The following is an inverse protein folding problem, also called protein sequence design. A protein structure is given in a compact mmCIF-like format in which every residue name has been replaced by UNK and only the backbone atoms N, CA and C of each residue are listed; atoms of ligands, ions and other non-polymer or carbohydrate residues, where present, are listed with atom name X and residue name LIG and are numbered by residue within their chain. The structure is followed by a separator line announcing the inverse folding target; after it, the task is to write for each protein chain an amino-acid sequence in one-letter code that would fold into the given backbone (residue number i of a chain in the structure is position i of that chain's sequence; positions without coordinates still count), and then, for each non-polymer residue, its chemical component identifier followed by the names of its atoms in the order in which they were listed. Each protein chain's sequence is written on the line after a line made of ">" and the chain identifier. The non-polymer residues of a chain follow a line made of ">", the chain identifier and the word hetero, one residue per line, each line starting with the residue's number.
data_IF_045274226736
#
_entry.id   IF_045274226736
#
_cell.length_a   1.000
_cell.length_b   1.000
_cell.length_c   1.000
_cell.angle_alpha   90.00
_cell.angle_beta   90.00
_cell.angle_gamma   90.00
#
_symmetry.space_group_name_H-M   'P 1'
#
loop_
_entity.id
_entity.type
_entity.pdbx_description
1 polymer ?
#
# COMPACT_ATOMS: atom_id res chain seq x y z
N UNK A 1 20.65 11.64 -4.29
CA UNK A 1 21.26 12.30 -3.38
C UNK A 1 22.06 13.49 -4.14
N UNK A 2 23.14 13.13 -4.83
CA UNK A 2 24.01 13.69 -5.55
C UNK A 2 23.57 14.39 -6.66
N UNK A 3 22.80 13.40 -7.52
CA UNK A 3 22.06 14.05 -8.97
C UNK A 3 21.11 14.55 -8.68
N UNK A 4 20.64 14.53 -7.47
CA UNK A 4 19.23 15.70 -7.32
C UNK A 4 19.35 16.85 -6.11
N UNK A 5 21.12 16.68 -5.65
CA UNK A 5 21.18 18.03 -5.17
C UNK A 5 20.31 18.05 -3.80
N UNK A 6 19.98 17.01 -3.49
CA UNK A 6 19.70 16.52 -1.98
C UNK A 6 20.54 15.94 -0.95
N UNK A 7 20.33 16.47 0.35
CA UNK A 7 21.11 15.54 1.52
C UNK A 7 21.10 14.01 1.36
N UNK A 8 22.02 13.29 2.06
CA UNK A 8 21.77 12.05 1.95
C UNK A 8 20.56 11.46 2.86
N UNK A 9 19.55 10.69 2.47
CA UNK A 9 18.44 9.96 3.04
C UNK A 9 18.96 8.81 4.03
N UNK A 10 20.27 8.30 4.10
CA UNK A 10 20.52 6.95 4.56
C UNK A 10 19.53 5.75 4.25
N UNK A 11 19.35 6.24 3.09
CA UNK A 11 18.15 4.85 3.14
C UNK A 11 18.45 3.51 2.69
N UNK A 12 20.08 3.69 2.49
CA UNK A 12 20.69 1.80 2.60
C UNK A 12 21.10 1.07 3.84
N UNK A 13 20.68 -0.08 4.09
CA UNK A 13 20.99 -1.20 5.00
C UNK A 13 21.22 -2.35 4.69
N UNK A 14 21.72 -3.37 5.43
CA UNK A 14 22.33 -4.77 5.30
C UNK A 14 21.97 -5.12 6.66
N UNK A 15 21.17 -6.65 6.51
CA UNK A 15 21.37 -7.50 7.69
C UNK A 15 22.64 -7.63 8.68
N UNK A 16 23.17 -7.59 7.95
CA UNK A 16 24.82 -7.76 8.82
C UNK A 16 25.96 -7.64 8.04
N UNK A 17 27.42 -7.72 8.30
CA UNK A 17 28.70 -7.19 7.80
C UNK A 17 28.60 -8.72 6.40
N UNK A 18 28.38 -9.67 6.68
CA UNK A 18 28.05 -10.93 5.85
C UNK A 18 27.03 -10.36 4.09
N UNK A 19 26.27 -8.98 4.28
CA UNK A 19 25.85 -8.97 2.58
C UNK A 19 26.06 -7.51 2.60
N UNK A 20 25.70 -7.28 1.16
CA UNK A 20 26.27 -5.87 0.85
C UNK A 20 25.09 -5.05 1.20
N UNK A 21 25.83 -3.85 1.23
CA UNK A 21 24.19 -2.45 1.05
C UNK A 21 24.24 -1.98 0.31
N UNK A 22 22.36 -2.20 0.17
CA UNK A 22 21.74 -1.44 -0.63
C UNK A 22 20.76 -0.42 -0.86
N UNK A 23 19.92 0.35 -1.57
CA UNK A 23 19.24 1.09 -1.02
C UNK A 23 17.74 -0.19 -0.49
N UNK A 24 17.11 0.22 0.57
CA UNK A 24 16.04 -0.54 1.18
C UNK A 24 15.68 -0.15 1.86
N UNK A 25 14.30 0.03 2.40
CA UNK A 25 13.26 0.50 3.30
C UNK A 25 13.88 0.34 4.43
N UNK A 26 13.74 1.11 5.60
CA UNK A 26 14.04 1.16 7.02
C UNK A 26 12.26 0.50 7.46
N UNK A 27 11.79 2.31 8.34
CA UNK A 27 10.96 2.64 8.92
C UNK A 27 10.26 3.31 7.95
N UNK A 28 9.54 3.13 6.95
CA UNK A 28 9.16 3.93 6.05
C UNK A 28 7.16 4.24 6.52
N UNK A 29 6.76 4.92 6.33
CA UNK A 29 5.54 5.95 6.44
C UNK A 29 5.05 6.65 5.96
N UNK A 30 3.95 6.58 5.83
CA UNK A 30 2.72 7.79 5.05
C UNK A 30 2.76 8.55 6.52
N UNK A 31 2.47 10.00 6.50
CA UNK A 31 2.20 10.70 7.46
C UNK A 31 0.82 11.19 7.70
N UNK A 32 0.31 11.53 8.98
CA UNK A 32 -1.60 11.67 9.25
C UNK A 32 -1.40 12.91 7.91
N UNK A 33 -2.71 13.01 7.47
CA UNK A 33 -3.38 13.83 6.77
C UNK A 33 -4.90 14.73 7.73
N UNK A 34 -5.55 15.12 7.12
CA UNK A 34 -6.58 15.76 8.21
C UNK A 34 -8.37 15.21 8.12
N UNK A 35 -8.16 14.52 6.72
CA UNK A 35 -9.14 13.98 6.58
C UNK A 35 -9.82 12.88 7.53
N UNK A 36 -11.08 12.35 7.66
CA UNK A 36 -11.75 11.51 8.89
C UNK A 36 -12.23 9.89 7.50
N UNK A 37 -11.57 8.83 7.25
CA UNK A 37 -11.90 8.00 6.76
C UNK A 37 -13.34 7.90 6.21
N UNK A 38 -14.54 7.88 7.50
CA UNK A 38 -15.70 8.00 7.47
C UNK A 38 -16.33 9.10 6.15
N UNK A 39 -16.11 9.93 5.85
CA UNK A 39 -16.24 11.34 5.11
C UNK A 39 -15.74 10.60 3.82
N UNK A 40 -14.27 10.14 4.21
CA UNK A 40 -13.62 9.17 2.47
C UNK A 40 -14.39 8.59 1.55
N UNK A 41 -15.37 7.76 2.55
CA UNK A 41 -16.11 6.72 2.53
C UNK A 41 -17.49 6.94 1.91
N UNK A 42 -18.46 7.74 2.62
CA UNK A 42 -19.47 8.45 2.33
C UNK A 42 -19.47 9.25 0.95
N UNK A 43 -17.91 9.76 0.81
CA UNK A 43 -18.06 10.75 -0.89
C UNK A 43 -17.46 9.70 -1.65
N UNK A 44 -17.63 8.33 -1.90
CA UNK A 44 -17.06 7.72 -2.77
C UNK A 44 -17.91 6.79 -3.38
N UNK A 45 -18.24 6.93 -4.03
CA UNK A 45 -19.54 6.82 -4.99
C UNK A 45 -19.53 4.99 -5.56
N UNK A 46 -18.47 4.70 -6.39
CA UNK A 46 -18.16 3.57 -5.75
C UNK A 46 -16.44 2.98 -5.82
N UNK A 47 -16.15 1.68 -5.14
CA UNK A 47 -15.04 1.39 -5.10
C UNK A 47 -14.30 0.59 -4.27
N UNK A 48 -13.68 0.08 -3.83
CA UNK A 48 -12.59 -1.18 -3.11
C UNK A 48 -12.51 -0.66 -1.73
N UNK A 49 -12.35 -0.82 -1.04
CA UNK A 49 -11.92 -0.80 0.78
C UNK A 49 -11.72 -1.57 1.20
N UNK A 50 -10.13 -1.32 0.89
CA UNK A 50 -8.72 -2.50 1.14
C UNK A 50 -8.69 -2.02 2.33
N UNK A 51 -9.59 -3.06 3.14
CA UNK A 51 -9.12 -2.80 4.96
C UNK A 51 -7.91 -3.45 5.78
N UNK A 52 -7.37 -4.87 5.08
CA UNK A 52 -6.22 -5.48 4.92
C UNK A 52 -5.56 -6.09 4.42
N UNK A 53 -4.40 -5.64 4.24
CA UNK A 53 -3.30 -6.01 3.03
C UNK A 53 -2.62 -7.60 3.27
N UNK A 54 -2.17 -8.55 2.25
CA UNK A 54 -1.69 -9.61 2.50
C UNK A 54 -0.31 -9.30 1.71
N UNK A 55 0.55 -10.34 1.42
CA UNK A 55 1.73 -10.09 0.94
C UNK A 55 1.84 -9.92 -0.68
N UNK A 56 3.10 -9.32 -1.36
CA UNK A 56 2.90 -9.01 -2.85
C UNK A 56 4.83 -8.83 -3.08
N UNK A 57 4.30 -8.02 -4.06
CA UNK A 57 6.02 -7.94 -4.73
C UNK A 57 6.24 -6.58 -5.55
N UNK A 58 6.96 -5.76 -5.43
CA UNK A 58 7.48 -4.19 -5.87
C UNK A 58 9.07 -4.97 -7.01
N UNK A 59 9.01 -4.60 -7.98
CA UNK A 59 9.86 -4.77 -9.05
C UNK A 59 10.78 -3.46 -9.04
N UNK A 60 11.66 -3.91 -9.55
CA UNK A 60 12.82 -2.90 -9.76
C UNK A 60 12.05 -1.09 -10.67
N UNK A 61 11.21 -1.39 -11.53
CA UNK A 61 10.46 0.06 -12.03
C UNK A 61 9.77 0.76 -11.08
N UNK A 62 9.59 -0.07 -10.23
CA UNK A 62 8.16 0.72 -9.72
C UNK A 62 6.83 -0.38 -9.36
N UNK A 63 6.94 -1.17 -10.04
CA UNK A 63 5.49 -1.80 -10.61
C UNK A 63 5.12 -2.81 -9.65
N UNK A 64 4.19 -2.43 -8.94
CA UNK A 64 3.83 -3.47 -7.93
C UNK A 64 2.34 -4.22 -8.04
N UNK A 65 2.23 -5.55 -7.18
CA UNK A 65 1.10 -6.16 -6.89
C UNK A 65 0.64 -6.60 -5.36
N UNK A 66 -0.22 -6.04 -4.87
CA UNK A 66 -0.33 -6.93 -3.25
C UNK A 66 -1.71 -7.36 -3.13
N UNK A 67 -2.06 -8.70 -2.68
CA UNK A 67 -2.93 -9.25 -2.37
C UNK A 67 -3.70 -8.67 -1.08
N UNK A 68 -5.05 -8.72 -1.30
CA UNK A 68 -5.79 -7.79 -0.01
C UNK A 68 -6.42 -9.37 0.46
N UNK A 69 -6.40 -9.43 1.65
CA UNK A 69 -6.43 -10.37 2.93
C UNK A 69 -8.19 -10.22 3.47
N UNK A 70 -8.41 -8.53 3.40
CA UNK A 70 -10.19 -8.59 3.99
C UNK A 70 -9.97 -6.76 3.02
N UNK A 71 -11.44 -7.25 2.35
CA UNK A 71 -11.85 -5.77 1.02
C UNK A 71 -13.48 -6.03 0.97
N UNK A 72 -13.82 -5.27 0.65
CA UNK A 72 -15.47 -5.14 0.48
C UNK A 72 -15.44 -3.92 -0.01
N UNK A 73 -16.74 -4.00 -1.26
CA UNK A 73 -17.10 -2.72 -1.67
C UNK A 73 -17.80 -1.56 -1.29
N UNK A 74 -17.30 -0.34 -1.88
CA UNK A 74 -18.39 0.83 -1.65
C UNK A 74 -19.53 1.35 -2.55
N UNK A 75 -20.54 0.98 -2.07
CA UNK A 75 -21.39 1.72 -3.35
C UNK A 75 -22.37 2.65 -2.36
N UNK A 76 -22.50 3.96 -3.09
CA UNK A 76 -22.78 4.74 -2.88
C UNK A 76 -22.60 5.47 -1.38
N UNK A 77 -21.21 5.56 -1.49
CA UNK A 77 -21.10 6.12 0.18
C UNK A 77 -20.74 4.86 1.20
N UNK A 78 -21.43 3.86 0.91
CA UNK A 78 -21.13 2.79 1.97
C UNK A 78 -20.56 1.61 1.93
N UNK A 79 -20.39 1.38 3.05
CA UNK A 79 -19.39 -0.27 3.26
C UNK A 79 -20.38 -1.30 2.38
N UNK A 80 -20.29 -2.26 1.81
CA UNK A 80 -21.78 -3.27 1.42
C UNK A 80 -21.26 -4.54 0.95
N UNK A 81 -20.51 -5.64 0.23
CA UNK A 81 -20.30 -6.64 -0.33
C UNK A 81 -19.21 -7.19 -0.02
N UNK A 82 -18.62 -8.14 0.57
CA UNK A 82 -16.99 -8.50 1.29
C UNK A 82 -17.03 -8.57 -0.28
N UNK A 83 -15.23 -8.38 -0.61
CA UNK A 83 -14.69 -8.76 -2.20
C UNK A 83 -13.58 -9.55 -1.41
N UNK A 84 -13.78 -11.71 -2.03
CA UNK A 84 -12.54 -12.16 -1.80
C UNK A 84 -11.87 -12.02 -2.72
N UNK A 85 -10.07 -12.31 -2.93
CA UNK A 85 -9.38 -12.70 -3.72
C UNK A 85 -8.78 -11.11 -4.56
N UNK A 86 -8.86 -10.23 -4.14
CA UNK A 86 -8.35 -8.79 -4.72
C UNK A 86 -7.19 -8.92 -4.92
N UNK A 87 -6.49 -8.23 -5.48
CA UNK A 87 -5.23 -7.97 -5.44
C UNK A 87 -5.29 -6.27 -6.22
N UNK A 88 -4.31 -5.55 -5.76
CA UNK A 88 -3.89 -4.11 -5.96
C UNK A 88 -3.01 -4.77 -6.60
N UNK A 89 -3.12 -3.92 -8.16
CA UNK A 89 -1.60 -3.61 -9.17
C UNK A 89 -1.49 -2.25 -9.22
N UNK A 90 -0.61 -1.34 -9.76
CA UNK A 90 -0.28 -0.25 -10.22
C UNK A 90 1.51 -0.40 -10.05
N UNK A 91 2.24 0.92 -10.55
CA UNK A 91 3.37 1.50 -10.27
C UNK A 91 2.93 2.63 -9.18
N UNK A 92 3.84 2.49 -8.14
CA UNK A 92 4.41 3.73 -7.19
C UNK A 92 4.34 5.30 -7.17
N UNK A 93 5.29 5.28 -8.68
CA UNK A 93 5.01 6.49 -8.68
C UNK A 93 3.54 7.46 -8.90
N UNK A 94 3.17 6.54 -10.07
CA UNK A 94 1.87 6.85 -10.96
C UNK A 94 0.49 6.79 -9.42
N UNK A 95 0.81 5.97 -8.83
CA UNK A 95 -0.22 5.65 -7.44
C UNK A 95 0.00 6.93 -6.40
N UNK A 96 1.32 6.95 -6.36
CA UNK A 96 1.25 8.29 -5.23
C UNK A 96 0.65 9.71 -5.87
N UNK A 97 0.75 9.53 -6.88
CA UNK A 97 0.31 11.32 -7.66
C UNK A 97 -1.57 10.64 -7.77
N UNK A 98 -1.88 9.74 -7.32
CA UNK A 98 -3.62 9.44 -7.05
C UNK A 98 -3.83 9.42 -6.15
N UNK A 99 -2.98 9.81 -5.28
CA UNK A 99 -3.82 9.91 -3.85
C UNK A 99 -4.10 11.03 -3.80
N UNK A 100 -5.73 11.15 -3.15
CA UNK A 100 -6.31 12.75 -3.54
C UNK A 100 -7.00 12.85 -1.88
N UNK A 101 -6.82 12.39 -1.19
CA UNK A 101 -7.42 12.01 0.22
C UNK A 101 -6.33 11.32 1.28
N UNK A 102 -6.06 11.58 2.83
CA UNK A 102 -4.92 10.98 3.86
C UNK A 102 -5.86 11.34 4.85
N UNK A 103 -6.13 10.66 4.93
CA UNK A 103 -6.79 10.30 7.06
C UNK A 103 -5.79 10.82 8.16
N UNK A 104 -6.23 10.91 9.29
CA UNK A 104 -5.94 11.21 10.42
C UNK A 104 -5.51 9.58 11.10
N UNK A 105 -5.31 8.91 10.89
CA UNK A 105 -5.78 7.86 11.42
C UNK A 105 -4.16 6.61 11.48
N UNK A 106 -3.27 7.19 11.29
CA UNK A 106 -1.77 6.82 11.41
C UNK A 106 -1.68 5.53 11.89
N UNK A 107 -1.95 4.58 11.44
CA UNK A 107 -1.43 3.01 12.57
C UNK A 107 0.04 2.30 12.05
N UNK A 108 0.70 1.25 12.53
CA UNK A 108 1.53 0.68 12.12
C UNK A 108 1.23 -0.61 12.64
N UNK A 109 2.39 -1.44 12.06
CA UNK A 109 2.67 -2.60 12.17
C UNK A 109 3.89 -3.20 12.01
N UNK A 110 4.16 -3.82 12.03
CA UNK A 110 5.89 -4.83 12.30
C UNK A 110 5.80 -5.24 10.69
N UNK A 111 6.88 -5.34 10.09
CA UNK A 111 6.87 -6.80 9.07
C UNK A 111 8.35 -6.47 8.98
N UNK A 112 8.63 -7.70 8.02
CA UNK A 112 9.76 -8.25 7.23
C UNK A 112 10.76 -7.81 6.24
N UNK A 113 11.29 -6.90 5.87
CA UNK A 113 11.94 -6.87 4.67
C UNK A 113 13.02 -7.38 4.26
N UNK A 114 12.94 -8.18 3.33
CA UNK A 114 14.28 -8.95 2.64
C UNK A 114 14.56 -8.75 1.32
N UNK A 115 15.60 -9.06 1.13
CA UNK A 115 16.08 -8.65 -0.24
C UNK A 115 18.18 -9.14 -0.91
N UNK A 116 18.44 -9.02 -1.12
CA UNK A 116 19.88 -9.30 -0.98
C UNK A 116 20.44 -9.06 -0.58
N UNK A 117 20.52 -7.84 0.20
CA UNK A 117 21.28 -7.36 1.89
C UNK A 117 20.42 -8.11 3.01
N UNK A 118 19.79 -8.72 2.55
CA UNK A 118 19.44 -9.77 4.10
C UNK A 118 18.06 -9.21 4.48
N UNK A 119 17.68 -9.38 5.52
CA UNK A 119 16.16 -9.41 6.07
C UNK A 119 16.48 -8.68 7.29
N UNK A 120 15.65 -7.82 7.43
CA UNK A 120 15.18 -7.17 8.26
C UNK A 120 14.50 -6.44 9.30
N UNK A 121 13.62 -6.81 10.70
CA UNK A 121 12.45 -5.84 11.39
C UNK A 121 12.39 -4.81 10.27
N UNK A 122 11.35 -4.19 10.24
CA UNK A 122 11.30 -3.11 10.09
C UNK A 122 9.40 -2.63 10.48
N UNK A 123 9.43 -1.65 10.98
CA UNK A 123 7.25 -0.52 11.21
C UNK A 123 7.52 -0.13 9.76
N UNK A 124 6.04 -0.09 9.46
CA UNK A 124 5.25 0.21 8.31
C UNK A 124 4.41 0.60 8.40
N UNK A 125 3.60 1.68 7.96
CA UNK A 125 2.66 2.28 8.37
C UNK A 125 2.23 3.56 7.52
N UNK A 126 0.55 3.70 7.79
CA UNK A 126 -0.14 4.52 6.55
C UNK A 126 -1.61 5.02 7.28
N UNK A 127 -2.18 6.03 7.46
CA UNK A 127 -3.22 6.50 7.51
C UNK A 127 -4.32 5.57 6.38
N UNK A 128 -5.29 5.77 6.44
CA UNK A 128 -6.42 5.59 5.62
C UNK A 128 -6.01 6.55 4.05
N UNK A 129 -6.05 5.88 2.88
CA UNK A 129 -5.85 6.76 2.08
C UNK A 129 -6.63 6.34 1.01
N UNK A 130 -7.35 7.27 -0.07
CA UNK A 130 -8.01 7.17 -1.15
C UNK A 130 -6.85 7.57 -2.36
N UNK A 131 -7.00 6.02 -3.34
CA UNK A 131 -6.52 6.76 -4.42
C UNK A 131 -7.46 6.74 -5.48
N UNK A 132 -7.78 7.41 -6.29
CA UNK A 132 -8.64 7.93 -6.97
C UNK A 132 -9.29 6.89 -8.10
N UNK A 133 -8.05 6.11 -8.71
CA UNK A 133 -8.11 5.03 -9.41
C UNK A 133 -6.83 3.92 -9.52
N UNK A 134 -7.09 2.73 -9.59
CA UNK A 134 -6.28 1.59 -9.40
C UNK A 134 -6.67 0.33 -9.93
N UNK A 135 -5.72 -0.19 -10.85
CA UNK A 135 -6.11 -1.62 -11.47
C UNK A 135 -6.45 -3.23 -10.17
N UNK A 136 -7.45 -3.05 -10.28
CA UNK A 136 -7.83 -4.41 -9.29
C UNK A 136 -8.10 -5.58 -10.08
N UNK A 137 -7.18 -6.21 -9.80
CA UNK A 137 -7.27 -7.91 -10.24
C UNK A 137 -7.68 -8.61 -9.12
N UNK A 138 -8.92 -9.65 -9.67
CA UNK A 138 -9.25 -10.53 -8.81
C UNK A 138 -9.78 -11.65 -9.59
N UNK A 139 -10.16 -13.07 -9.40
CA UNK A 139 -11.38 -14.08 -10.13
C UNK A 139 -12.95 -13.33 -10.03
N UNK A 140 -13.53 -13.30 -11.35
CA UNK A 140 -14.69 -12.99 -11.30
C UNK A 140 -15.54 -14.00 -10.40
N UNK A 141 -16.26 -13.76 -9.67
CA UNK A 141 -17.14 -14.69 -8.23
C UNK A 141 -17.95 -15.33 -9.25
N UNK A 142 -17.58 -16.59 -9.63
CA UNK A 142 -18.69 -17.48 -10.70
C UNK A 142 -19.94 -17.06 -9.73
N UNK A 143 -21.10 -17.03 -10.59
CA UNK A 143 -22.68 -16.91 -10.02
C UNK A 143 -22.87 -18.38 -9.76
N UNK A 144 -22.75 -18.53 -9.05
CA UNK A 144 -23.41 -20.29 -8.78
C UNK A 144 -24.84 -20.03 -9.28
N UNK A 145 -25.11 -20.57 -10.16
CA UNK A 145 -26.51 -21.02 -10.04
C UNK A 145 -27.31 -22.19 -9.27
N UNK A 146 -27.25 -22.18 -8.31
CA UNK A 146 -28.37 -23.38 -7.83
C UNK A 146 -28.77 -23.31 -8.58
#
# INVERSE_FOLDING_TARGET
>A
GRRLNMPSTASSRRQSYKYETTSRMTNTFLLNGTDQLEDMIKETSYGLYAKTMAGGSVQATGDFNFAVREAYLIEDGKITTPVKGATLIGNGSDTLLKIDRVAGNLARAQGMCGSSSGSIPTDVGQPAIRVSEMTVGGSKGGKEHA
#
